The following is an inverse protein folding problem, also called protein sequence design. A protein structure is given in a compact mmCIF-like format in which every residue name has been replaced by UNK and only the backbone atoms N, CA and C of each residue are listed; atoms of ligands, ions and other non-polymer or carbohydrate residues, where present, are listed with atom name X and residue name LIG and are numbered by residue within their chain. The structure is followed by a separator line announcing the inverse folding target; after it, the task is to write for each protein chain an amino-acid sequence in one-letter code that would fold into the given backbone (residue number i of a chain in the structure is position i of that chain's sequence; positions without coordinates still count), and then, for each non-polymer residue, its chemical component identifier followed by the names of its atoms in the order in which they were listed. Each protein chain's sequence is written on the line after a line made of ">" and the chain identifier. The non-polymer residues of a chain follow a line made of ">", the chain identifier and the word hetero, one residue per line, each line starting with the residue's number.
data_IF_779807787758
#
_entry.id   IF_779807787758
#
_cell.length_a   1.000
_cell.length_b   1.000
_cell.length_c   1.000
_cell.angle_alpha   90.00
_cell.angle_beta   90.00
_cell.angle_gamma   90.00
#
_symmetry.space_group_name_H-M   'P 1'
#
loop_
_entity.id
_entity.type
_entity.pdbx_description
1 polymer ?
#
# COMPACT_ATOMS: atom_id res chain seq x y z
N UNK A 1 -0.80 7.58 10.88
CA UNK A 1 -2.01 7.13 11.53
C UNK A 1 -1.43 6.40 12.69
N UNK A 2 -1.02 4.93 12.69
CA UNK A 2 0.00 4.26 13.03
C UNK A 2 0.35 4.96 14.63
N UNK A 3 1.12 5.91 14.24
CA UNK A 3 1.43 7.14 15.66
C UNK A 3 0.90 7.75 16.21
N UNK A 4 0.94 8.12 17.66
CA UNK A 4 0.52 9.49 18.10
C UNK A 4 1.44 10.67 17.65
N UNK A 5 0.79 11.79 17.94
CA UNK A 5 1.86 13.19 17.90
C UNK A 5 3.29 12.95 18.49
N UNK A 6 3.18 12.38 19.64
CA UNK A 6 4.76 11.88 20.39
C UNK A 6 5.66 10.78 19.65
N UNK A 7 4.80 10.26 18.74
CA UNK A 7 5.91 9.43 17.84
C UNK A 7 5.96 7.91 18.44
N UNK A 8 5.06 7.76 19.35
CA UNK A 8 4.47 6.79 19.99
C UNK A 8 3.51 5.42 19.18
N UNK A 9 3.60 4.42 18.85
CA UNK A 9 2.87 3.77 18.27
C UNK A 9 1.40 3.12 19.02
N UNK A 10 0.45 3.47 18.65
CA UNK A 10 -0.76 3.45 19.01
C UNK A 10 -1.43 2.28 19.60
N UNK A 11 -1.80 1.92 20.83
CA UNK A 11 -2.03 0.59 21.56
C UNK A 11 -3.75 0.52 21.10
N UNK A 12 -4.34 0.18 19.99
CA UNK A 12 -5.24 -0.25 19.69
C UNK A 12 -4.94 -1.06 17.80
N UNK A 13 -6.00 -1.56 17.99
CA UNK A 13 -6.46 -2.67 16.46
C UNK A 13 -6.98 -1.68 15.50
N UNK A 14 -6.17 -1.26 14.51
CA UNK A 14 -6.53 -0.59 13.09
C UNK A 14 -7.08 -1.16 11.82
N UNK A 15 -8.10 -0.31 11.17
CA UNK A 15 -9.49 -1.26 10.24
C UNK A 15 -8.77 -0.64 8.99
N UNK A 16 -8.61 -1.17 8.24
CA UNK A 16 -8.18 -0.60 6.35
C UNK A 16 -8.79 -1.19 5.96
N UNK A 17 -9.51 -0.47 5.21
CA UNK A 17 -10.26 -1.07 3.57
C UNK A 17 -9.88 -0.66 2.62
N UNK A 18 -9.80 -1.66 1.49
CA UNK A 18 -9.24 -1.38 0.82
C UNK A 18 -10.83 -1.07 -0.67
N UNK A 19 -10.63 0.06 -1.18
CA UNK A 19 -11.73 0.77 -2.45
C UNK A 19 -11.02 0.95 -3.47
N UNK A 20 -11.17 0.08 -4.41
CA UNK A 20 -11.17 -0.01 -5.89
C UNK A 20 -10.99 1.28 -7.00
N UNK A 21 -10.24 1.77 -7.10
CA UNK A 21 -10.94 3.08 -8.13
C UNK A 21 -11.17 2.91 -9.39
N UNK A 22 -12.17 3.52 -10.07
CA UNK A 22 -13.04 3.23 -10.97
C UNK A 22 -12.53 2.98 -12.02
N UNK A 23 -12.89 2.00 -13.24
CA UNK A 23 -12.14 2.46 -14.55
C UNK A 23 -12.39 3.51 -15.70
N UNK A 24 -13.51 3.98 -15.14
CA UNK A 24 -14.11 5.48 -16.11
C UNK A 24 -13.85 6.87 -14.86
N UNK A 25 -14.63 7.57 -15.35
CA UNK A 25 -14.60 8.96 -14.36
C UNK A 25 -15.73 9.34 -13.84
N UNK A 26 -16.55 8.11 -13.17
CA UNK A 26 -17.70 8.26 -12.57
C UNK A 26 -17.05 7.66 -10.75
N UNK A 27 -17.31 8.49 -9.76
CA UNK A 27 -16.58 8.24 -8.17
C UNK A 27 -17.49 8.38 -7.71
N UNK A 28 -18.74 8.91 -7.93
CA UNK A 28 -19.52 9.08 -7.31
C UNK A 28 -19.84 7.72 -6.15
N UNK A 29 -20.11 6.35 -6.38
CA UNK A 29 -20.37 5.16 -5.34
C UNK A 29 -19.17 4.91 -4.49
N UNK A 30 -17.83 5.30 -5.41
CA UNK A 30 -16.41 5.52 -4.03
C UNK A 30 -16.60 6.46 -3.33
N UNK A 31 -16.81 7.25 -3.57
CA UNK A 31 -16.93 8.51 -2.13
C UNK A 31 -18.14 8.36 -1.12
N UNK A 32 -19.19 7.77 -1.56
CA UNK A 32 -20.53 7.49 -0.76
C UNK A 32 -19.87 6.43 0.08
N UNK A 33 -19.06 5.01 -0.50
CA UNK A 33 -18.20 3.79 0.31
C UNK A 33 -17.37 4.61 1.35
N UNK A 34 -16.65 6.02 0.75
CA UNK A 34 -15.43 6.46 1.40
C UNK A 34 -15.99 7.32 2.93
N UNK A 35 -17.11 7.85 2.71
CA UNK A 35 -18.33 8.58 3.81
C UNK A 35 -18.88 7.40 4.90
N UNK A 36 -19.30 6.85 4.59
CA UNK A 36 -20.04 5.23 5.22
C UNK A 36 -18.77 4.78 5.71
N UNK A 37 -17.71 4.32 5.22
CA UNK A 37 -16.74 3.68 5.60
C UNK A 37 -15.98 4.62 6.98
N UNK A 38 -15.36 5.83 6.93
CA UNK A 38 -15.51 6.74 7.67
C UNK A 38 -16.44 6.95 8.88
N UNK A 39 -17.88 7.13 8.44
CA UNK A 39 -18.39 6.88 9.26
C UNK A 39 -18.87 5.75 10.34
N UNK A 40 -18.35 4.46 9.82
CA UNK A 40 -18.35 3.15 10.58
C UNK A 40 -17.31 2.60 10.99
N UNK A 41 -16.20 4.10 11.47
CA UNK A 41 -14.98 4.03 11.99
C UNK A 41 -13.69 3.27 11.92
N UNK A 42 -13.57 3.06 10.36
CA UNK A 42 -12.65 2.30 9.48
C UNK A 42 -11.43 3.90 10.07
N UNK A 43 -10.26 3.41 10.31
CA UNK A 43 -8.93 4.09 10.11
C UNK A 43 -8.22 4.73 8.90
N UNK A 44 -8.48 3.97 7.74
CA UNK A 44 -7.56 4.10 7.02
C UNK A 44 -8.51 3.24 5.48
N UNK A 45 -8.00 4.00 4.38
CA UNK A 45 -8.63 3.60 3.01
C UNK A 45 -7.24 3.33 2.18
N UNK A 46 -7.85 2.07 1.53
CA UNK A 46 -6.35 1.56 0.58
C UNK A 46 -7.13 1.76 -0.85
N UNK A 47 -5.89 2.31 -1.97
CA UNK A 47 -6.88 2.20 -3.08
C UNK A 47 -5.60 1.62 -4.27
N UNK A 48 -5.70 0.21 -4.61
CA UNK A 48 -4.64 -0.28 -5.12
C UNK A 48 -4.74 0.70 -6.70
N UNK A 49 -3.13 -0.28 -7.16
CA UNK A 49 -2.76 0.88 -8.39
C UNK A 49 -2.83 -0.19 -9.45
N UNK A 50 -3.96 0.36 -10.38
CA UNK A 50 -4.25 -0.75 -11.36
C UNK A 50 -3.88 -2.18 -10.98
N UNK A 51 -4.80 -2.80 -10.29
CA UNK A 51 -4.92 -3.92 -10.00
C UNK A 51 -5.39 -5.24 -10.82
N UNK A 52 -4.45 -6.54 -11.17
CA UNK A 52 -4.69 -7.37 -12.37
C UNK A 52 -3.86 -6.92 -13.73
N UNK A 53 -2.79 -5.48 -13.57
CA UNK A 53 -2.65 -5.00 -14.96
C UNK A 53 -3.87 -4.10 -15.36
N UNK A 54 -4.86 -3.81 -15.16
CA UNK A 54 -6.20 -3.00 -15.62
C UNK A 54 -5.91 -1.68 -15.45
N UNK A 55 -5.49 -1.01 -16.71
CA UNK A 55 -5.95 0.53 -15.84
C UNK A 55 -7.45 0.91 -15.03
N UNK A 56 -6.83 1.68 -14.22
CA UNK A 56 -7.97 2.20 -13.15
C UNK A 56 -7.38 3.92 -13.51
N UNK A 57 -8.11 4.83 -12.43
CA UNK A 57 -7.69 5.92 -12.24
C UNK A 57 -6.64 5.97 -11.27
N UNK A 58 -5.69 6.56 -11.28
CA UNK A 58 -4.46 6.51 -10.06
C UNK A 58 -4.40 6.61 -8.83
N UNK A 59 -4.21 5.46 -8.55
CA UNK A 59 -4.75 5.34 -7.04
C UNK A 59 -3.92 6.92 -6.14
N UNK A 60 -2.96 7.33 -6.46
CA UNK A 60 -2.47 8.48 -5.51
C UNK A 60 -3.66 9.73 -5.51
N UNK A 61 -4.24 9.80 -7.15
CA UNK A 61 -4.80 10.95 -7.41
C UNK A 61 -6.38 10.63 -6.73
N UNK A 62 -6.79 9.27 -6.45
CA UNK A 62 -7.97 9.11 -5.91
C UNK A 62 -8.21 9.18 -4.22
N UNK A 63 -6.85 8.83 -3.50
CA UNK A 63 -6.66 8.89 -2.49
C UNK A 63 -6.54 10.47 -1.72
N UNK A 64 -6.07 11.13 -2.43
CA UNK A 64 -5.93 13.08 -2.70
C UNK A 64 -7.54 13.48 -2.43
N UNK A 65 -8.18 12.75 -3.41
CA UNK A 65 -9.56 13.35 -3.74
C UNK A 65 -10.49 13.02 -2.34
N UNK A 66 -10.17 11.67 -2.39
CA UNK A 66 -11.22 11.30 -1.26
C UNK A 66 -10.42 11.94 0.15
N UNK A 67 -9.09 11.78 0.33
CA UNK A 67 -9.00 12.50 1.77
C UNK A 67 -9.25 13.80 2.16
N UNK A 68 -9.23 14.72 0.87
CA UNK A 68 -9.81 16.47 0.78
C UNK A 68 -11.25 16.47 0.96
N UNK A 69 -12.25 15.22 0.64
CA UNK A 69 -13.27 15.33 1.06
C UNK A 69 -14.05 15.23 1.98
N UNK A 70 -13.46 13.87 2.54
CA UNK A 70 -13.90 13.18 4.21
C UNK A 70 -12.65 13.57 5.12
N UNK A 71 -11.66 13.45 5.09
CA UNK A 71 -10.52 13.90 6.09
C UNK A 71 -10.32 12.30 6.83
N UNK A 72 -10.60 10.94 5.92
CA UNK A 72 -10.39 10.12 6.53
C UNK A 72 -8.94 9.33 6.13
N UNK A 73 -7.65 8.56 6.48
CA UNK A 73 -6.25 8.40 6.61
C UNK A 73 -6.72 7.66 5.02
N UNK A 74 -5.81 8.01 4.32
CA UNK A 74 -5.89 7.18 3.05
C UNK A 74 -4.24 6.48 2.91
N UNK A 75 -3.81 5.79 1.96
CA UNK A 75 -3.27 4.77 1.46
C UNK A 75 -3.35 4.15 0.69
N UNK A 76 -2.57 4.98 -0.38
CA UNK A 76 -2.59 4.26 -2.07
C UNK A 76 -1.76 3.75 -2.29
N UNK A 77 -1.72 2.09 -3.20
CA UNK A 77 -0.76 1.50 -3.30
C UNK A 77 0.04 1.76 -4.56
N UNK A 78 1.01 1.83 -4.46
CA UNK A 78 2.00 1.94 -5.51
C UNK A 78 3.00 0.97 -6.29
N UNK A 79 3.40 1.13 -7.51
CA UNK A 79 3.39 0.04 -8.36
C UNK A 79 4.59 0.36 -8.79
N UNK A 80 5.85 -0.64 -9.19
CA UNK A 80 7.36 -0.23 -10.20
C UNK A 80 6.77 -0.74 -11.17
N UNK A 81 5.67 -1.17 -11.62
CA UNK A 81 5.67 -1.47 -12.82
C UNK A 81 5.37 -0.53 -14.07
N UNK A 82 4.56 1.14 -13.97
CA UNK A 82 4.37 1.48 -14.84
C UNK A 82 5.46 3.19 -15.01
N UNK A 83 6.25 3.23 -13.90
CA UNK A 83 6.88 4.57 -13.44
C UNK A 83 8.21 4.30 -13.06
N UNK A 84 9.10 4.94 -13.90
CA UNK A 84 10.14 5.12 -13.40
C UNK A 84 10.79 5.80 -12.47
N UNK A 85 11.71 6.07 -12.15
CA UNK A 85 12.45 6.74 -10.79
C UNK A 85 12.36 8.64 -10.90
N UNK A 86 11.87 8.54 -11.75
CA UNK A 86 12.01 10.35 -11.97
C UNK A 86 10.16 10.15 -11.71
N UNK A 87 9.58 9.95 -12.23
CA UNK A 87 7.89 9.88 -12.00
C UNK A 87 7.32 9.36 -10.67
N UNK A 88 8.16 8.32 -10.57
CA UNK A 88 7.89 8.43 -8.66
C UNK A 88 8.34 9.03 -7.71
N UNK A 89 9.63 9.84 -8.37
CA UNK A 89 9.63 11.11 -7.11
C UNK A 89 9.16 11.99 -7.12
N UNK A 90 8.46 12.49 -8.23
CA UNK A 90 7.51 13.38 -8.97
C UNK A 90 6.29 13.11 -8.11
N UNK A 91 5.58 11.97 -8.34
CA UNK A 91 4.38 11.77 -7.75
C UNK A 91 4.70 11.62 -6.06
N UNK A 92 5.58 11.18 -5.76
CA UNK A 92 5.72 11.50 -4.23
C UNK A 92 5.61 12.76 -3.75
N UNK A 93 6.63 13.84 -4.33
CA UNK A 93 6.59 14.98 -4.15
C UNK A 93 4.89 15.36 -4.23
N UNK A 94 4.20 15.32 -5.35
CA UNK A 94 3.09 15.75 -5.17
C UNK A 94 1.97 15.36 -4.95
N UNK A 95 2.12 13.68 -3.97
CA UNK A 95 1.07 13.05 -3.00
C UNK A 95 1.59 14.09 -1.69
N UNK A 96 2.83 14.93 -1.48
CA UNK A 96 2.29 15.22 -0.63
C UNK A 96 2.45 17.08 -0.12
N UNK A 97 2.18 16.83 -1.39
CA UNK A 97 1.51 18.60 -1.55
C UNK A 97 0.29 18.49 -1.35
N UNK A 98 -0.32 17.24 -1.52
CA UNK A 98 -1.57 17.04 -1.24
C UNK A 98 -2.55 16.67 -0.06
N UNK A 99 -0.99 16.12 0.94
CA UNK A 99 -1.16 15.85 2.17
C UNK A 99 -1.35 13.83 2.05
N UNK A 100 -0.94 13.57 1.35
CA UNK A 100 -0.86 12.34 1.17
C UNK A 100 0.36 11.65 1.62
N UNK A 101 0.68 10.78 2.57
CA UNK A 101 1.83 10.71 3.64
C UNK A 101 1.82 9.09 3.70
N UNK A 102 0.96 8.57 3.78
CA UNK A 102 0.95 6.91 3.56
C UNK A 102 0.88 5.92 2.36
N UNK A 103 1.41 4.83 2.06
CA UNK A 103 1.79 4.59 0.52
C UNK A 103 1.79 2.87 0.84
N UNK A 104 1.59 1.94 0.39
CA UNK A 104 1.73 0.55 0.14
C UNK A 104 2.40 0.63 -0.95
N UNK A 105 3.82 -0.07 -0.96
CA UNK A 105 5.05 -0.19 -2.06
C UNK A 105 4.87 -1.63 -2.23
N UNK A 106 3.87 -1.79 -3.35
CA UNK A 106 4.66 -3.22 -4.03
C UNK A 106 5.32 -3.15 -5.47
N UNK A 107 5.93 -4.40 -5.95
CA UNK A 107 6.20 -4.39 -7.06
C UNK A 107 5.01 -4.76 -8.59
N UNK A 108 4.14 -4.96 -7.82
CA UNK A 108 2.98 -4.43 -9.01
C UNK A 108 2.74 -6.06 -9.53
N UNK A 109 1.49 -6.04 -10.34
CA UNK A 109 1.09 -7.35 -11.50
C UNK A 109 2.08 -6.91 -12.72
N UNK A 110 2.02 -8.14 -13.35
CA UNK A 110 2.95 -8.53 -14.96
C UNK A 110 1.50 -7.62 -15.47
N UNK A 111 2.16 -7.05 -16.71
CA UNK A 111 0.70 -6.61 -17.97
C UNK A 111 0.18 -7.67 -18.28
N UNK A 112 -0.75 -8.04 -18.55
CA UNK A 112 -1.39 -8.80 -19.20
C UNK A 112 -1.26 -9.34 -20.09
N UNK A 113 -1.52 -10.82 -20.96
CA UNK A 113 -0.41 -10.83 -22.49
C UNK A 113 -1.77 -10.28 -23.72
N UNK A 114 -2.70 -9.91 -23.21
CA UNK A 114 -3.87 -9.52 -24.17
C UNK A 114 -3.27 -7.64 -24.12
N UNK A 115 -2.76 -7.35 -23.51
CA UNK A 115 -1.91 -5.46 -23.67
C UNK A 115 -0.61 -5.63 -23.69
N UNK A 116 0.04 -7.12 -24.29
CA UNK A 116 1.77 -6.80 -24.11
C UNK A 116 2.31 -6.26 -25.40
N UNK A 117 1.61 -6.46 -26.74
CA UNK A 117 1.18 -5.31 -27.41
C UNK A 117 1.70 -3.73 -27.56
N UNK A 118 0.91 -3.47 -26.79
CA UNK A 118 0.67 -1.71 -26.47
C UNK A 118 1.28 -1.32 -25.19
N UNK A 119 1.43 -2.27 -24.04
CA UNK A 119 1.92 -1.73 -22.86
C UNK A 119 3.57 -2.31 -22.60
N UNK A 120 4.46 -1.88 -22.47
CA UNK A 120 5.67 -2.20 -21.96
C UNK A 120 5.71 -1.95 -20.64
N UNK A 121 6.03 -2.88 -19.60
CA UNK A 121 6.47 -2.93 -18.13
C UNK A 121 7.66 -2.25 -18.20
N UNK A 122 7.82 -1.17 -17.40
CA UNK A 122 8.64 -0.05 -16.44
C UNK A 122 10.14 -1.03 -15.51
N UNK A 123 9.38 -1.38 -14.39
CA UNK A 123 9.90 -2.30 -14.13
C UNK A 123 11.59 -1.90 -13.25
N UNK A 124 12.22 -0.46 -13.55
CA UNK A 124 13.32 -0.19 -13.18
C UNK A 124 14.07 -0.47 -11.88
N UNK A 125 12.80 -1.12 -11.04
CA UNK A 125 13.28 -1.38 -9.40
C UNK A 125 12.33 -2.53 -9.19
N UNK A 126 12.58 -3.20 -8.19
CA UNK A 126 11.79 -3.96 -6.87
C UNK A 126 10.82 -2.96 -6.00
N UNK A 127 10.32 -3.48 -5.33
CA UNK A 127 9.64 -2.90 -4.23
C UNK A 127 10.80 -2.29 -3.22
N UNK A 128 11.27 -2.93 -2.71
CA UNK A 128 12.96 -2.83 -1.55
C UNK A 128 13.41 -1.91 -2.33
N UNK A 129 13.63 -1.70 -3.87
CA UNK A 129 14.61 -0.58 -4.46
C UNK A 129 13.56 0.88 -4.36
N UNK A 130 12.36 0.79 -4.79
CA UNK A 130 11.48 1.81 -4.48
C UNK A 130 11.07 2.46 -3.41
N UNK A 131 11.54 1.32 -1.90
CA UNK A 131 11.78 1.91 -0.55
C UNK A 131 12.55 2.57 -0.53
N UNK A 132 13.56 2.24 -0.84
CA UNK A 132 14.95 3.09 -0.87
C UNK A 132 15.06 4.02 -1.44
N UNK A 133 14.29 4.38 -2.45
CA UNK A 133 14.28 5.50 -3.04
C UNK A 133 13.37 6.52 -2.31
N UNK A 134 12.59 5.99 -1.39
CA UNK A 134 11.34 6.76 -0.70
C UNK A 134 12.38 6.82 0.68
N UNK A 135 13.05 6.32 1.37
CA UNK A 135 13.62 6.53 2.37
C UNK A 135 14.82 7.19 2.19
N UNK A 136 15.74 7.68 1.16
CA UNK A 136 15.89 8.42 0.32
C UNK A 136 15.66 10.16 0.47
N UNK A 137 14.42 10.17 -0.28
CA UNK A 137 13.38 11.00 -0.32
C UNK A 137 13.60 11.99 1.06
N UNK A 138 12.76 10.94 2.26
CA UNK A 138 12.42 11.47 3.47
C UNK A 138 13.63 11.74 4.34
N UNK A 139 14.99 11.80 3.80
CA UNK A 139 16.29 12.04 4.42
C UNK A 139 16.82 13.79 3.60
N UNK A 140 16.75 13.87 2.49
CA UNK A 140 16.86 14.68 1.94
C UNK A 140 15.53 15.75 1.14
N UNK A 141 14.53 15.49 1.47
CA UNK A 141 13.27 15.96 1.10
C UNK A 141 12.57 16.24 2.06
N UNK A 142 12.05 15.33 2.79
CA UNK A 142 10.72 14.98 3.56
C UNK A 142 10.79 15.10 5.44
N UNK A 143 12.37 15.30 5.11
CA UNK A 143 12.93 15.21 6.88
C UNK A 143 11.68 15.84 7.88
N UNK A 144 10.98 16.72 7.53
CA UNK A 144 10.74 17.84 8.43
C UNK A 144 9.16 16.74 9.06
N UNK A 145 8.51 16.04 7.75
CA UNK A 145 7.70 15.60 7.40
C UNK A 145 7.78 14.30 6.42
N UNK A 146 8.00 13.14 7.16
CA UNK A 146 8.42 12.20 6.47
C UNK A 146 7.36 10.72 5.87
N UNK A 147 7.38 10.34 4.47
CA UNK A 147 7.10 9.28 4.00
C UNK A 147 6.63 8.09 4.46
N UNK A 148 5.78 7.36 5.50
CA UNK A 148 5.20 6.59 5.88
C UNK A 148 4.74 5.39 5.14
N UNK A 149 5.62 4.65 4.54
CA UNK A 149 4.79 3.28 3.90
C UNK A 149 5.38 1.95 4.11
N UNK A 150 4.38 1.04 4.05
CA UNK A 150 4.48 -0.41 4.21
C UNK A 150 4.95 -1.60 2.49
N UNK A 151 5.01 -2.28 2.79
CA UNK A 151 4.90 -3.84 1.86
C UNK A 151 3.83 -4.36 1.82
N UNK A 152 3.97 -5.36 0.70
CA UNK A 152 2.76 -6.56 0.73
C UNK A 152 4.01 -7.97 1.46
N UNK A 153 3.05 -8.74 2.13
CA UNK A 153 3.68 -9.97 2.42
C UNK A 153 2.51 -11.04 2.14
N UNK A 154 3.08 -12.15 0.49
CA UNK A 154 2.46 -13.06 0.19
C UNK A 154 2.74 -14.59 1.21
N UNK A 155 2.19 -14.73 2.36
CA UNK A 155 2.14 -15.95 3.56
C UNK A 155 1.66 -17.24 2.39
N UNK A 156 1.26 -17.04 1.37
CA UNK A 156 1.54 -18.27 0.64
C UNK A 156 2.21 -18.73 -0.31
N UNK A 157 3.17 -18.39 -0.36
CA UNK A 157 4.41 -18.71 -0.65
C UNK A 157 5.22 -19.83 0.31
N UNK A 158 5.83 -20.80 -0.93
CA UNK A 158 6.42 -21.84 -0.30
C UNK A 158 7.49 -21.70 0.62
N UNK A 159 8.19 -20.90 0.61
CA UNK A 159 9.36 -20.88 1.35
C UNK A 159 9.25 -19.56 1.74
N UNK A 160 8.71 -20.02 3.35
CA UNK A 160 8.30 -18.73 4.51
C UNK A 160 9.71 -18.67 4.53
N UNK A 161 11.21 -18.45 4.97
CA UNK A 161 12.30 -18.29 5.00
C UNK A 161 12.91 -17.21 3.84
N UNK A 162 12.50 -17.79 2.90
CA UNK A 162 12.28 -16.12 2.06
C UNK A 162 11.83 -15.43 1.94
N UNK A 163 10.03 -15.45 2.78
CA UNK A 163 9.13 -14.78 2.69
C UNK A 163 9.71 -13.71 4.40
N UNK A 164 10.29 -14.46 4.82
CA UNK A 164 10.50 -13.70 6.21
C UNK A 164 12.07 -13.04 5.85
N UNK A 165 13.11 -13.15 5.06
CA UNK A 165 14.38 -12.55 4.83
C UNK A 165 13.84 -11.49 3.51
N UNK A 166 12.75 -11.62 2.60
CA UNK A 166 12.50 -10.31 2.16
C UNK A 166 11.32 -9.64 2.77
N UNK A 167 10.62 -10.00 4.11
CA UNK A 167 10.15 -8.63 4.95
C UNK A 167 11.20 -7.92 5.98
N UNK A 168 12.48 -8.73 6.33
CA UNK A 168 13.45 -7.67 6.86
C UNK A 168 14.47 -6.75 5.87
N UNK A 169 14.33 -7.49 5.07
CA UNK A 169 15.16 -6.71 4.19
C UNK A 169 13.64 -5.32 3.30
N UNK A 170 12.49 -5.29 3.11
CA UNK A 170 11.74 -4.50 3.05
C UNK A 170 11.33 -3.25 4.36
N UNK A 171 11.83 -3.97 5.86
CA UNK A 171 12.14 -2.60 7.02
C UNK A 171 13.57 -2.21 7.03
N UNK A 172 14.31 -2.77 6.78
CA UNK A 172 15.68 -2.45 6.78
C UNK A 172 15.68 -1.22 5.64
N UNK A 173 14.84 -1.31 4.35
CA UNK A 173 14.54 0.05 3.66
C UNK A 173 13.36 0.91 3.98
N UNK A 174 13.22 0.86 4.87
CA UNK A 174 12.14 1.45 5.80
C UNK A 174 10.94 1.15 6.08
N UNK A 175 10.48 0.01 5.60
CA UNK A 175 8.85 0.00 5.76
C UNK A 175 8.80 -0.33 7.36
N UNK A 176 7.42 0.16 7.64
CA UNK A 176 7.14 0.40 9.14
C UNK A 176 5.87 -0.67 9.03
N UNK A 177 5.67 -0.87 7.99
CA UNK A 177 4.02 -1.98 8.28
C UNK A 177 3.83 -2.75 6.97
N UNK A 178 2.90 -4.33 7.11
CA UNK A 178 3.04 -4.76 6.47
C UNK A 178 1.56 -5.33 5.83
N UNK A 179 0.68 -5.39 4.46
CA UNK A 179 -0.44 -6.00 4.11
C UNK A 179 -0.31 -7.18 4.16
N UNK A 180 -1.21 -7.99 4.04
CA UNK A 180 -0.91 -9.64 3.22
C UNK A 180 -1.94 -9.70 2.47
N UNK A 181 -2.07 -10.87 2.09
CA UNK A 181 -2.98 -11.71 1.17
C UNK A 181 -4.15 -12.06 2.10
N UNK A 182 -5.51 -12.22 1.65
CA UNK A 182 -6.35 -12.51 2.18
C UNK A 182 -6.19 -14.02 2.89
N UNK A 183 -6.78 -14.01 4.80
CA UNK A 183 -6.33 -15.21 5.01
C UNK A 183 -7.38 -15.78 5.17
N UNK A 184 -7.58 -17.13 4.86
CA UNK A 184 -8.85 -18.32 4.54
C UNK A 184 -8.93 -19.40 5.82
N UNK A 185 -7.48 -20.01 5.80
CA UNK A 185 -7.06 -20.79 6.99
C UNK A 185 -6.20 -20.70 8.02
N UNK A 186 -6.27 -21.48 8.81
CA UNK A 186 -5.39 -21.63 10.58
C UNK A 186 -3.68 -21.76 9.62
N UNK A 187 -3.90 -22.34 8.79
CA UNK A 187 -1.92 -22.72 8.65
C UNK A 187 -1.99 -21.46 8.03
N UNK A 188 -2.42 -20.38 7.22
CA UNK A 188 -1.68 -19.26 6.84
C UNK A 188 -1.70 -17.98 7.61
N UNK A 189 -2.79 -18.48 8.92
CA UNK A 189 -2.51 -17.38 9.79
C UNK A 189 -1.05 -17.77 11.27
N UNK A 190 -1.27 -19.17 10.97
CA UNK A 190 0.19 -19.65 11.76
C UNK A 190 1.44 -19.21 11.33
N UNK A 191 1.50 -19.12 10.00
CA UNK A 191 2.63 -19.03 9.25
C UNK A 191 2.78 -17.24 9.23
N UNK A 192 1.87 -16.20 8.84
CA UNK A 192 1.77 -14.86 9.72
C UNK A 192 2.16 -14.23 11.17
N UNK A 193 2.06 -15.44 11.94
CA UNK A 193 2.58 -15.33 13.56
C UNK A 193 3.69 -15.74 13.07
N UNK A 194 4.19 -16.60 12.56
CA UNK A 194 5.83 -16.87 13.05
C UNK A 194 6.40 -15.81 12.06
N UNK A 195 5.78 -15.23 10.69
CA UNK A 195 6.41 -14.54 10.41
C UNK A 195 6.90 -12.98 11.48
N UNK A 196 5.82 -12.51 12.10
CA UNK A 196 5.94 -11.68 12.93
C UNK A 196 6.42 -11.53 13.91
N UNK A 197 6.75 -12.98 14.58
CA UNK A 197 7.36 -13.27 15.47
C UNK A 197 9.24 -13.49 15.14
N UNK A 198 9.45 -13.67 14.21
CA UNK A 198 10.79 -13.64 13.79
C UNK A 198 10.78 -12.44 13.32
N UNK A 199 10.81 -11.17 13.00
CA UNK A 199 10.53 -9.83 12.22
C UNK A 199 10.21 -9.03 13.47
N UNK A 200 9.18 -9.02 14.33
CA UNK A 200 8.80 -8.03 14.71
C UNK A 200 8.16 -7.12 13.62
N UNK A 201 7.84 -7.10 12.82
CA UNK A 201 6.73 -6.46 12.04
C UNK A 201 5.46 -5.97 12.29
N UNK A 202 5.23 -5.30 12.06
CA UNK A 202 3.57 -4.12 12.10
C UNK A 202 2.75 -4.88 10.67
N UNK A 203 1.78 -6.22 11.43
CA UNK A 203 1.19 -7.08 9.91
C UNK A 203 -0.56 -6.25 10.39
N UNK A 204 -1.02 -6.15 8.93
CA UNK A 204 -2.41 -6.11 8.86
C UNK A 204 -2.87 -7.23 7.89
N UNK A 205 -3.54 -8.17 8.82
CA UNK A 205 -3.80 -9.67 8.25
C UNK A 205 -5.21 -9.23 7.08
N UNK A 206 -5.23 -9.72 5.91
CA UNK A 206 -5.92 -9.34 5.00
C UNK A 206 -7.23 -10.34 5.51
N UNK A 207 -8.54 -10.08 5.33
CA UNK A 207 -9.87 -10.35 5.61
C UNK A 207 -10.50 -10.22 4.30
N UNK A 208 -11.32 -10.97 3.48
CA UNK A 208 -11.96 -10.99 2.36
C UNK A 208 -13.37 -11.94 2.78
N UNK A 209 -14.50 -10.96 2.98
CA UNK A 209 -15.84 -11.43 3.29
C UNK A 209 -16.31 -12.22 2.02
N UNK A 210 -16.51 -13.41 2.29
CA UNK A 210 -16.89 -14.64 1.53
C UNK A 210 -18.40 -14.23 1.38
N UNK A 211 -19.01 -13.33 -0.05
CA UNK A 211 -20.16 -13.54 -0.54
C UNK A 211 -20.64 -14.89 -1.64
N UNK A 212 -21.98 -15.48 -1.15
CA UNK A 212 -22.36 -16.06 -1.48
C UNK A 212 -22.76 -15.37 -3.42
#
# INVERSE_FOLDING_TARGET
>A
FLYDENGRKKDKKFIAVELIPPFNTDDEKLLESAHYLKNAGVDVLTFPDSPSGRTRVDSVLMAAKVYRETGIEVMPHVCCRDKNAFAMRAMFMGAKINDIKNFLIITGDPVPASARDLVKSVFNFSSVGLMKIAQEMNREVFNENPLNYGGAINQNLINLESIINTTKRKMDAGASFFLTQPVFSKEEADRLRKIKEETGACIFAGIMPLIS
#
